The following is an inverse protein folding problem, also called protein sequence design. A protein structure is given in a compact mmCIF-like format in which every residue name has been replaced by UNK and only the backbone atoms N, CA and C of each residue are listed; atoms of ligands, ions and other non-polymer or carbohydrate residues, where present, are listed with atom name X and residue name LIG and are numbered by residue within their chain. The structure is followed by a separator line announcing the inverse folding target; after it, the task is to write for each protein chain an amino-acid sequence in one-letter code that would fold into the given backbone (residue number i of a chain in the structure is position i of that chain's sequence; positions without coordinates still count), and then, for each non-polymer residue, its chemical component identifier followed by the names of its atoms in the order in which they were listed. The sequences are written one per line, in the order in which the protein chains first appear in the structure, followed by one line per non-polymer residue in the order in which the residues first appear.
data_IF_957743245666
#
_entry.id   IF_957743245666
#
_cell.length_a   1.000
_cell.length_b   1.000
_cell.length_c   1.000
_cell.angle_alpha   90.00
_cell.angle_beta   90.00
_cell.angle_gamma   90.00
#
_symmetry.space_group_name_H-M   'P 1'
#
loop_
_entity.id
_entity.type
_entity.pdbx_description
1 polymer ?
#
# COMPACT_ATOMS: atom_id res chain seq x y z
N UNK A 1 -28.52 -9.05 -50.01
CA UNK A 1 -28.22 -8.77 -49.08
C UNK A 1 -27.82 -7.36 -48.94
N UNK A 2 -27.91 -6.08 -48.33
CA UNK A 2 -27.16 -4.88 -48.41
C UNK A 2 -25.95 -4.97 -47.78
N UNK A 3 -25.14 -4.54 -48.89
CA UNK A 3 -23.20 -4.30 -48.46
C UNK A 3 -23.43 -3.39 -47.20
N UNK A 4 -23.11 -3.61 -45.84
CA UNK A 4 -23.10 -2.55 -45.00
C UNK A 4 -21.98 -1.66 -45.72
N UNK A 5 -21.75 -0.08 -45.47
CA UNK A 5 -20.93 1.00 -46.22
C UNK A 5 -20.13 0.62 -44.69
N UNK A 6 -18.32 1.20 -45.10
CA UNK A 6 -17.31 1.09 -43.87
C UNK A 6 -17.99 2.02 -42.90
N UNK A 7 -18.64 3.19 -43.17
CA UNK A 7 -18.91 4.34 -42.33
C UNK A 7 -20.19 3.56 -41.33
N UNK A 8 -21.19 2.52 -41.70
CA UNK A 8 -21.95 2.23 -40.75
C UNK A 8 -21.15 0.99 -40.25
N UNK A 9 -20.44 0.55 -40.34
CA UNK A 9 -19.65 -0.48 -39.45
C UNK A 9 -19.14 -0.01 -38.40
N UNK A 10 -17.92 1.32 -38.83
CA UNK A 10 -17.46 2.56 -37.98
C UNK A 10 -18.36 2.82 -36.59
N UNK A 11 -19.70 3.57 -37.03
CA UNK A 11 -20.62 4.09 -36.25
C UNK A 11 -20.95 2.97 -35.35
N UNK A 12 -21.49 1.64 -35.89
CA UNK A 12 -21.93 0.49 -35.00
C UNK A 12 -21.04 0.62 -33.75
N UNK A 13 -19.56 0.27 -34.22
CA UNK A 13 -18.32 -0.34 -33.44
C UNK A 13 -18.26 1.11 -32.56
N UNK A 14 -18.50 2.33 -33.22
CA UNK A 14 -18.83 3.39 -31.67
C UNK A 14 -19.58 3.60 -30.92
N UNK A 15 -21.09 2.54 -31.03
CA UNK A 15 -21.98 2.22 -30.62
C UNK A 15 -21.71 1.70 -29.38
N UNK A 16 -20.97 0.69 -29.80
CA UNK A 16 -20.70 -0.55 -28.97
C UNK A 16 -19.68 -0.36 -27.86
N UNK A 17 -19.00 0.01 -28.23
CA UNK A 17 -17.54 1.10 -27.34
C UNK A 17 -18.05 1.51 -26.53
N UNK A 18 -19.17 3.28 -26.76
CA UNK A 18 -19.36 3.77 -25.89
C UNK A 18 -20.73 2.65 -24.62
N UNK A 19 -21.31 2.27 -25.22
CA UNK A 19 -22.44 1.07 -24.28
C UNK A 19 -21.30 0.16 -23.27
N UNK A 20 -20.51 0.06 -23.88
CA UNK A 20 -19.34 -1.11 -23.16
C UNK A 20 -18.63 0.11 -21.79
N UNK A 21 -18.02 1.22 -22.42
CA UNK A 21 -17.39 1.75 -21.72
C UNK A 21 -18.59 2.30 -20.18
N UNK A 22 -19.80 2.50 -20.66
CA UNK A 22 -20.53 3.14 -19.69
C UNK A 22 -20.91 2.03 -18.34
N UNK A 23 -21.05 0.93 -19.03
CA UNK A 23 -21.26 -0.21 -18.69
C UNK A 23 -20.09 -1.08 -17.11
N UNK A 24 -18.62 -0.50 -18.17
CA UNK A 24 -17.34 -1.11 -17.34
C UNK A 24 -17.11 0.46 -16.31
N UNK A 25 -17.58 1.67 -16.27
CA UNK A 25 -17.64 2.92 -15.23
C UNK A 25 -18.85 2.90 -14.53
N UNK A 26 -19.75 1.71 -14.57
CA UNK A 26 -20.51 1.86 -13.61
C UNK A 26 -20.22 0.39 -12.67
N UNK A 27 -19.48 -0.73 -13.13
CA UNK A 27 -18.93 -1.15 -12.08
C UNK A 27 -17.66 -1.21 -11.50
N UNK A 28 -16.74 0.22 -12.25
CA UNK A 28 -15.70 0.78 -11.19
C UNK A 28 -16.48 1.32 -10.55
N UNK A 29 -17.45 2.36 -10.41
CA UNK A 29 -18.28 3.18 -9.33
C UNK A 29 -18.10 1.99 -8.24
N UNK A 30 -19.13 1.16 -8.66
CA UNK A 30 -19.34 0.03 -7.26
C UNK A 30 -18.47 -0.75 -7.07
N UNK A 31 -16.91 -1.29 -7.72
CA UNK A 31 -16.05 -1.72 -7.26
C UNK A 31 -15.35 -0.32 -5.89
N UNK A 32 -15.14 0.53 -6.42
CA UNK A 32 -14.86 2.03 -5.51
C UNK A 32 -15.22 1.39 -4.65
N UNK A 33 -16.65 2.12 -4.14
CA UNK A 33 -17.68 2.06 -3.11
C UNK A 33 -17.11 0.73 -2.48
N UNK A 34 -17.17 -0.78 -2.63
CA UNK A 34 -16.90 -1.51 -2.26
C UNK A 34 -15.39 -1.83 -1.55
N UNK A 35 -14.34 -1.49 -2.35
CA UNK A 35 -13.00 -1.33 -1.84
C UNK A 35 -13.06 0.02 -0.91
N UNK A 36 -13.36 1.48 -1.39
CA UNK A 36 -13.33 2.34 -0.30
C UNK A 36 -13.94 1.47 1.08
N UNK A 37 -14.89 0.98 1.16
CA UNK A 37 -15.68 0.73 2.60
C UNK A 37 -15.00 -0.37 3.06
N UNK A 38 -14.28 -1.22 2.43
CA UNK A 38 -13.23 -2.56 2.53
C UNK A 38 -12.00 -1.82 3.05
N UNK A 39 -11.26 -0.92 2.67
CA UNK A 39 -10.27 0.01 2.57
C UNK A 39 -10.41 0.94 4.35
N UNK A 40 -11.64 1.34 4.18
CA UNK A 40 -11.80 1.98 5.62
C UNK A 40 -11.03 1.35 6.93
N UNK A 41 -10.17 2.28 7.06
CA UNK A 41 -8.72 1.53 8.06
C UNK A 41 -9.36 1.19 9.50
N UNK A 42 -10.59 1.41 9.56
CA UNK A 42 -11.57 1.12 10.90
C UNK A 42 -11.59 -0.58 10.49
N UNK A 43 -11.93 -1.13 9.63
CA UNK A 43 -12.30 -2.45 10.07
C UNK A 43 -11.09 -3.76 9.60
N UNK A 44 -10.26 -2.69 8.84
CA UNK A 44 -8.86 -3.67 8.35
C UNK A 44 -7.73 -3.78 10.04
N UNK A 45 -7.98 -2.19 10.73
CA UNK A 45 -7.39 -2.23 11.98
C UNK A 45 -8.24 -3.00 12.79
N UNK A 46 -9.61 -2.83 12.84
CA UNK A 46 -10.50 -4.14 13.58
C UNK A 46 -10.29 -5.30 13.92
N UNK A 47 -9.83 -6.10 12.94
CA UNK A 47 -10.02 -7.45 12.99
C UNK A 47 -8.64 -7.78 12.28
N UNK A 48 -7.35 -6.93 12.21
CA UNK A 48 -6.15 -7.18 12.17
C UNK A 48 -5.41 -6.63 13.50
N UNK A 49 -6.24 -5.47 14.23
CA UNK A 49 -5.52 -5.54 16.04
C UNK A 49 -5.95 -6.49 16.51
N UNK A 50 -7.48 -6.74 16.72
CA UNK A 50 -8.13 -7.87 17.16
C UNK A 50 -7.64 -9.21 17.25
N UNK A 51 -7.61 -9.42 16.13
CA UNK A 51 -6.79 -10.88 15.74
C UNK A 51 -5.08 -11.19 16.21
N UNK A 52 -4.28 -9.68 15.66
CA UNK A 52 -3.09 -9.60 16.37
C UNK A 52 -2.94 -9.27 17.76
N UNK A 53 -3.94 -8.85 18.49
CA UNK A 53 -4.17 -8.94 19.92
C UNK A 53 -4.26 -10.10 20.73
N UNK A 54 -5.44 -10.59 19.93
CA UNK A 54 -5.48 -12.18 20.53
C UNK A 54 -4.42 -13.03 20.11
N UNK A 55 -3.27 -13.49 18.93
CA UNK A 55 -2.40 -13.95 19.04
C UNK A 55 -1.06 -12.79 20.18
N UNK A 56 -1.40 -11.69 20.34
CA UNK A 56 -0.41 -11.00 21.43
C UNK A 56 -0.09 -11.08 22.44
N UNK A 57 -1.57 -11.83 23.35
CA UNK A 57 -1.33 -12.27 24.54
C UNK A 57 0.14 -12.82 24.91
N UNK A 58 1.28 -13.01 23.90
CA UNK A 58 2.75 -12.83 24.11
C UNK A 58 3.58 -11.80 23.92
N UNK A 59 3.25 -10.61 24.55
CA UNK A 59 4.08 -9.50 24.25
C UNK A 59 5.48 -9.29 24.14
N UNK A 60 5.85 -10.26 24.53
CA UNK A 60 7.32 -10.47 24.43
C UNK A 60 7.99 -10.56 22.77
N UNK A 61 7.47 -11.90 21.93
CA UNK A 61 7.44 -12.34 20.73
C UNK A 61 7.03 -11.29 19.52
N UNK A 62 5.90 -10.61 20.16
CA UNK A 62 5.46 -9.50 18.86
C UNK A 62 6.32 -8.32 18.71
N UNK A 63 6.88 -7.55 19.95
CA UNK A 63 7.70 -6.43 20.01
C UNK A 63 8.52 -7.05 18.90
N UNK A 64 9.10 -8.14 19.09
CA UNK A 64 10.92 -8.61 18.73
C UNK A 64 10.24 -8.75 17.21
N UNK A 65 9.21 -9.59 16.88
CA UNK A 65 8.55 -9.92 15.71
C UNK A 65 8.02 -8.69 14.68
N UNK A 66 7.82 -7.55 15.59
CA UNK A 66 7.41 -6.46 14.56
C UNK A 66 8.62 -5.50 14.55
N UNK A 67 9.65 -5.53 15.51
CA UNK A 67 10.72 -4.84 15.21
C UNK A 67 11.95 -5.72 14.09
N UNK A 68 11.75 -6.41 14.28
CA UNK A 68 12.59 -7.78 13.48
C UNK A 68 12.14 -7.52 12.01
N UNK A 69 10.57 -7.58 11.72
CA UNK A 69 10.63 -7.05 10.31
C UNK A 69 10.49 -5.41 10.26
N UNK A 70 9.91 -4.91 10.60
CA UNK A 70 10.42 -3.31 10.48
C UNK A 70 11.57 -2.44 9.93
N UNK A 71 12.46 -3.37 11.40
CA UNK A 71 13.86 -3.25 11.22
C UNK A 71 14.83 -3.86 9.76
N UNK A 72 14.20 -5.04 10.15
CA UNK A 72 14.79 -5.83 8.57
C UNK A 72 14.01 -5.39 6.80
N UNK A 73 13.32 -4.24 7.06
CA UNK A 73 12.63 -4.06 6.21
C UNK A 73 13.44 -2.44 5.97
N UNK A 74 13.48 -1.81 6.95
CA UNK A 74 14.72 -0.42 6.67
C UNK A 74 15.99 -1.12 6.61
N UNK A 75 16.56 -1.62 7.57
CA UNK A 75 17.76 -2.29 7.31
C UNK A 75 17.68 -2.31 5.64
N UNK A 76 17.17 -3.38 5.35
CA UNK A 76 17.60 -3.71 3.36
C UNK A 76 16.82 -2.74 3.03
N UNK A 77 16.47 -1.52 3.39
CA UNK A 77 16.21 -0.20 2.55
C UNK A 77 17.19 0.78 2.98
N UNK A 78 18.02 0.69 3.71
CA UNK A 78 18.98 1.43 4.40
C UNK A 78 20.46 0.89 3.35
N UNK A 79 20.43 -0.23 3.84
CA UNK A 79 21.55 -1.12 3.41
C UNK A 79 21.73 -1.06 1.77
N UNK A 80 20.87 -1.70 1.15
CA UNK A 80 20.50 -2.18 0.01
C UNK A 80 20.51 -1.29 -1.28
N UNK A 81 20.46 -0.27 -0.78
CA UNK A 81 19.69 1.16 -1.38
C UNK A 81 20.98 2.01 -1.62
N UNK A 82 21.73 1.35 -2.77
CA UNK A 82 23.54 2.51 -3.19
C UNK A 82 22.48 3.38 -4.05
N UNK A 83 22.12 4.60 -3.32
CA UNK A 83 21.46 5.96 -4.01
C UNK A 83 22.30 7.22 -4.00
N UNK A 84 22.50 7.33 -5.15
CA UNK A 84 23.01 8.69 -5.63
C UNK A 84 22.81 9.98 -5.15
N UNK A 85 21.47 9.51 -4.53
CA UNK A 85 20.44 11.05 -3.89
C UNK A 85 20.86 11.39 -2.94
N UNK A 86 21.60 12.48 -2.58
CA UNK A 86 22.20 13.15 -1.85
C UNK A 86 21.51 13.67 0.01
N UNK A 87 19.80 13.78 -0.68
CA UNK A 87 18.64 13.93 0.14
C UNK A 87 18.28 12.51 0.88
N UNK A 88 18.60 11.35 -0.14
CA UNK A 88 18.28 10.15 1.14
C UNK A 88 19.40 10.09 1.85
N UNK A 89 20.78 9.94 1.49
CA UNK A 89 21.93 10.01 2.51
C UNK A 89 21.64 10.77 4.05
N UNK A 90 20.98 12.19 3.99
CA UNK A 90 21.07 13.30 5.02
C UNK A 90 19.70 12.85 5.40
N UNK A 91 18.76 11.85 5.35
CA UNK A 91 17.78 11.39 5.83
C UNK A 91 18.22 9.92 6.62
N UNK A 92 18.51 9.50 6.23
CA UNK A 92 19.82 8.29 6.63
C UNK A 92 20.82 8.59 7.69
N UNK A 93 21.24 9.45 8.08
CA UNK A 93 22.10 10.11 8.85
C UNK A 93 21.24 10.81 10.31
N UNK A 94 20.19 11.51 10.00
CA UNK A 94 19.17 11.84 10.57
C UNK A 94 18.60 10.94 11.36
N UNK A 95 18.09 9.73 10.79
CA UNK A 95 17.26 8.26 11.51
C UNK A 95 18.72 7.61 12.56
N UNK A 96 19.63 7.76 12.04
CA UNK A 96 20.86 7.17 12.88
C UNK A 96 21.22 8.19 13.88
N UNK A 97 20.88 9.30 13.65
CA UNK A 97 20.98 10.28 15.23
C UNK A 97 19.96 9.95 15.95
N UNK A 98 18.96 10.03 15.78
CA UNK A 98 17.70 9.80 15.90
C UNK A 98 17.82 8.94 17.41
N UNK A 99 17.90 7.47 16.38
CA UNK A 99 17.76 5.93 17.14
C UNK A 99 19.11 6.08 18.10
N UNK A 100 20.30 6.67 17.74
CA UNK A 100 21.49 6.70 18.21
C UNK A 100 21.19 7.44 19.90
N UNK A 101 20.86 8.25 19.77
CA UNK A 101 20.18 9.49 20.65
C UNK A 101 19.53 8.82 21.47
N UNK A 102 18.50 7.62 21.55
CA UNK A 102 17.11 7.03 22.05
C UNK A 102 18.00 5.81 22.60
N UNK A 103 19.10 5.39 22.14
CA UNK A 103 19.32 3.96 22.58
C UNK A 103 20.61 4.95 23.71
N UNK A 104 21.25 5.80 23.89
CA UNK A 104 22.22 6.17 24.60
C UNK A 104 21.50 6.40 25.44
N UNK A 105 20.19 6.94 25.59
CA UNK A 105 19.12 7.19 26.55
C UNK A 105 18.67 6.00 27.39
N UNK A 106 18.55 4.65 26.91
CA UNK A 106 17.93 3.14 27.62
C UNK A 106 19.49 2.72 28.10
N UNK A 107 20.10 3.02 27.52
CA UNK A 107 21.91 2.69 27.68
C UNK A 107 22.87 3.14 29.06
N UNK A 108 21.89 3.90 28.99
CA UNK A 108 22.92 4.99 30.43
C UNK A 108 21.63 5.07 31.81
N UNK A 109 20.81 4.04 31.80
CA UNK A 109 20.21 4.03 33.41
C UNK A 109 20.46 2.31 33.66
#
# INVERSE_FOLDING_TARGET
MKTLKQTDILDNKIAALKLRRDTEFIELKEQYFVVHHSFTITNIVHHGISEFYNTATNKDNLLSTVTSVLGGYLSKKIVVGDSNNPFKQVLGYGIQFAVTKLLSKFTNK
#
